data_IF_435715721846
#
_entry.id   IF_435715721846
#
_cell.length_a   1.000
_cell.length_b   1.000
_cell.length_c   1.000
_cell.angle_alpha   90.00
_cell.angle_beta   90.00
_cell.angle_gamma   90.00
#
_symmetry.space_group_name_H-M   'P 1'
#
loop_
_entity.id
_entity.type
_entity.pdbx_description
1 polymer ?
#
# COMPACT_ATOMS: atom_id res chain seq x y z
N UNK A 1 -21.29 32.07 -45.20
CA UNK A 1 -20.21 32.09 -43.58
C UNK A 1 -20.23 30.73 -42.53
N UNK A 2 -19.47 29.60 -42.76
CA UNK A 2 -19.52 28.17 -42.63
C UNK A 2 -18.23 28.02 -41.01
N UNK A 3 -18.47 27.97 -40.32
CA UNK A 3 -17.23 27.89 -39.17
C UNK A 3 -17.04 26.36 -39.37
N UNK A 4 -15.86 26.02 -39.36
CA UNK A 4 -15.65 24.41 -39.35
C UNK A 4 -15.13 24.68 -37.77
N UNK A 5 -15.86 23.80 -36.86
CA UNK A 5 -15.20 22.99 -35.54
C UNK A 5 -14.16 22.12 -35.99
N UNK A 6 -12.77 22.32 -35.54
CA UNK A 6 -11.94 21.20 -35.54
C UNK A 6 -12.13 20.56 -34.47
N UNK A 7 -12.95 19.42 -34.17
CA UNK A 7 -12.32 18.32 -33.14
C UNK A 7 -11.23 17.87 -32.90
N UNK A 8 -9.89 17.95 -32.03
CA UNK A 8 -8.70 17.56 -31.63
C UNK A 8 -8.66 16.87 -30.88
N UNK A 9 -9.32 15.23 -31.82
CA UNK A 9 -9.58 13.99 -31.19
C UNK A 9 -7.70 13.75 -30.62
N UNK A 10 -8.29 14.01 -29.15
CA UNK A 10 -6.63 13.12 -28.64
C UNK A 10 -6.32 11.77 -28.08
N UNK A 11 -5.77 11.42 -29.52
CA UNK A 11 -5.68 9.99 -29.10
C UNK A 11 -4.82 9.47 -28.63
N UNK A 12 -4.60 9.54 -26.91
CA UNK A 12 -3.73 8.73 -26.08
C UNK A 12 -3.79 7.56 -26.12
N UNK A 13 -2.12 7.24 -26.29
CA UNK A 13 -2.12 6.02 -26.58
C UNK A 13 -2.18 4.74 -26.10
N UNK A 14 -2.73 3.71 -26.08
CA UNK A 14 -2.32 2.58 -25.99
C UNK A 14 -1.41 1.64 -26.06
N UNK A 15 -0.17 2.48 -26.74
CA UNK A 15 1.07 1.89 -26.82
C UNK A 15 1.99 1.48 -25.29
N UNK A 16 2.05 1.97 -24.44
CA UNK A 16 2.54 1.45 -23.63
C UNK A 16 2.74 -0.07 -22.89
N UNK A 17 1.29 -0.19 -22.94
CA UNK A 17 1.20 -2.01 -22.49
C UNK A 17 1.90 -2.56 -23.52
N UNK A 18 1.62 -2.21 -24.36
CA UNK A 18 1.78 -3.75 -25.87
C UNK A 18 3.96 -3.37 -25.95
N UNK A 19 4.28 -2.04 -25.43
CA UNK A 19 5.73 -2.29 -25.38
C UNK A 19 6.12 -3.11 -24.54
N UNK A 20 5.66 -2.98 -22.86
CA UNK A 20 6.19 -4.53 -21.96
C UNK A 20 5.61 -5.14 -22.26
N UNK A 21 4.79 -5.81 -23.08
CA UNK A 21 4.34 -7.31 -23.17
C UNK A 21 5.42 -7.56 -24.69
N UNK A 22 5.64 -6.92 -25.22
CA UNK A 22 6.86 -6.87 -26.18
C UNK A 22 8.08 -7.24 -25.55
N UNK A 23 8.79 -6.56 -24.59
CA UNK A 23 10.07 -6.99 -23.84
C UNK A 23 10.25 -8.01 -22.97
N UNK A 24 8.51 -8.48 -22.25
CA UNK A 24 8.35 -9.65 -21.48
C UNK A 24 8.46 -11.00 -22.56
N UNK A 25 8.07 -10.84 -23.84
CA UNK A 25 8.07 -12.14 -25.20
C UNK A 25 9.69 -12.04 -25.24
N UNK A 26 10.64 -11.03 -25.35
CA UNK A 26 11.62 -11.11 -25.85
C UNK A 26 12.72 -11.59 -25.03
N UNK A 27 12.37 -11.43 -23.22
CA UNK A 27 12.89 -12.03 -22.11
C UNK A 27 12.73 -13.52 -22.07
N UNK A 28 11.39 -13.53 -22.38
CA UNK A 28 11.04 -15.24 -22.14
C UNK A 28 11.67 -15.95 -23.33
N UNK A 29 11.94 -15.17 -24.69
CA UNK A 29 12.39 -15.96 -25.85
C UNK A 29 14.20 -16.19 -25.44
N UNK A 30 15.02 -15.23 -24.96
CA UNK A 30 16.10 -15.23 -24.10
C UNK A 30 16.34 -16.21 -23.21
N UNK A 31 15.54 -16.12 -22.57
CA UNK A 31 15.59 -17.11 -21.28
C UNK A 31 15.56 -18.88 -22.01
N UNK A 32 15.22 -18.91 -23.28
CA UNK A 32 14.79 -20.85 -24.19
C UNK A 32 16.28 -20.73 -24.61
N UNK A 33 16.93 -19.83 -24.85
CA UNK A 33 18.11 -20.18 -25.45
C UNK A 33 19.38 -20.25 -24.48
N UNK A 34 19.59 -20.17 -22.95
CA UNK A 34 20.58 -20.29 -21.98
C UNK A 34 21.45 -18.85 -21.99
N UNK A 35 21.35 -17.72 -22.93
CA UNK A 35 22.02 -16.41 -22.95
C UNK A 35 21.96 -15.92 -21.39
N UNK A 36 22.70 -15.09 -20.85
CA UNK A 36 22.87 -14.03 -19.67
C UNK A 36 22.04 -13.16 -20.17
N UNK A 37 21.34 -13.06 -19.00
CA UNK A 37 19.80 -11.75 -19.09
C UNK A 37 20.82 -10.63 -19.24
N UNK A 38 20.23 -9.63 -20.21
CA UNK A 38 20.80 -8.06 -20.17
C UNK A 38 19.86 -7.16 -18.95
N UNK A 39 20.83 -6.45 -18.48
CA UNK A 39 20.53 -5.27 -17.63
C UNK A 39 18.97 -4.87 -17.67
N UNK A 40 18.49 -5.06 -19.13
CA UNK A 40 16.76 -4.44 -18.67
C UNK A 40 16.12 -5.52 -18.93
N UNK A 41 16.88 -7.03 -19.23
CA UNK A 41 15.36 -8.38 -19.02
C UNK A 41 15.17 -7.92 -17.43
N UNK A 42 17.01 -8.15 -16.68
CA UNK A 42 16.67 -8.07 -15.40
C UNK A 42 15.88 -7.23 -14.70
N UNK A 43 16.04 -5.78 -14.71
CA UNK A 43 15.27 -4.79 -14.86
C UNK A 43 13.66 -4.88 -14.85
N UNK A 44 13.35 -5.19 -15.54
CA UNK A 44 11.74 -5.45 -16.35
C UNK A 44 10.76 -7.04 -15.45
N UNK A 45 12.24 -7.74 -15.21
CA UNK A 45 11.89 -8.88 -14.53
C UNK A 45 11.31 -8.74 -13.11
N UNK A 46 12.64 -7.70 -12.18
CA UNK A 46 12.21 -7.31 -11.22
C UNK A 46 10.93 -6.28 -11.15
N UNK A 47 10.53 -5.45 -12.33
CA UNK A 47 9.22 -4.87 -12.44
C UNK A 47 8.60 -5.35 -11.95
N UNK A 48 8.14 -6.67 -13.48
CA UNK A 48 7.16 -7.49 -12.85
C UNK A 48 7.07 -8.37 -11.71
N UNK A 49 8.10 -8.55 -10.91
CA UNK A 49 7.85 -9.25 -9.78
C UNK A 49 7.29 -7.97 -8.58
N UNK A 50 7.60 -6.69 -8.73
CA UNK A 50 6.79 -6.02 -7.94
C UNK A 50 5.38 -5.90 -8.17
N UNK A 51 5.08 -5.47 -9.60
CA UNK A 51 3.83 -5.74 -9.96
C UNK A 51 3.02 -7.04 -9.09
N UNK A 52 3.63 -7.78 -9.23
CA UNK A 52 2.87 -9.10 -8.69
C UNK A 52 2.89 -8.92 -7.37
N UNK A 53 3.56 -8.41 -6.39
CA UNK A 53 3.42 -8.23 -5.26
C UNK A 53 2.91 -7.47 -4.32
N UNK A 54 2.95 -6.06 -5.12
CA UNK A 54 2.15 -5.11 -4.70
C UNK A 54 0.24 -5.17 -4.80
N UNK A 55 0.35 -5.91 -6.09
CA UNK A 55 -1.20 -6.42 -6.66
C UNK A 55 -1.58 -7.48 -5.58
N UNK A 56 -1.03 -8.39 -4.93
CA UNK A 56 -1.43 -10.17 -4.04
C UNK A 56 -1.56 -9.25 -2.99
N UNK A 57 -0.39 -8.14 -2.74
CA UNK A 57 -0.59 -7.58 -1.10
C UNK A 57 -1.49 -6.20 -1.05
N UNK A 58 -2.00 -5.73 -2.13
CA UNK A 58 -3.10 -4.60 -1.80
C UNK A 58 -4.67 -5.28 -2.25
N UNK A 59 -4.90 -6.31 -3.11
CA UNK A 59 -5.89 -7.46 -2.97
C UNK A 59 -6.42 -8.13 -1.78
N UNK A 60 -5.32 -8.11 -1.45
CA UNK A 60 -5.59 -9.19 -0.03
C UNK A 60 -6.23 -8.14 0.85
N UNK A 61 -5.62 -6.79 1.09
CA UNK A 61 -5.98 -6.34 2.46
C UNK A 61 -7.47 -5.35 2.33
N UNK A 62 -7.76 -4.80 0.61
CA UNK A 62 -8.50 -4.06 0.10
C UNK A 62 -9.91 -4.71 0.92
N UNK A 63 -9.95 -6.15 0.68
CA UNK A 63 -11.10 -7.26 0.62
C UNK A 63 -11.49 -6.78 2.40
N UNK A 64 -13.10 -7.33 2.24
CA UNK A 64 -13.43 -7.36 3.66
C UNK A 64 -12.69 -7.95 4.61
N UNK A 65 -12.40 -7.92 6.21
CA UNK A 65 -11.58 -8.48 6.80
C UNK A 65 -10.00 -8.55 6.58
N UNK A 66 -9.69 -7.79 5.64
CA UNK A 66 -8.39 -7.94 5.47
C UNK A 66 -7.41 -7.08 6.17
N UNK A 67 -7.97 -5.64 6.95
CA UNK A 67 -7.50 -5.62 7.80
C UNK A 67 -7.93 -5.79 9.52
N UNK A 68 -9.23 -6.19 9.71
CA UNK A 68 -10.17 -6.48 10.78
C UNK A 68 -9.31 -7.67 11.32
N UNK A 69 -9.44 -8.97 10.07
CA UNK A 69 -8.78 -9.80 10.87
C UNK A 69 -7.63 -10.58 11.14
N UNK A 70 -6.92 -9.48 10.33
CA UNK A 70 -5.34 -9.92 9.74
C UNK A 70 -4.73 -9.43 11.09
N UNK A 71 -4.02 -9.84 11.95
CA UNK A 71 -4.19 -9.71 13.38
C UNK A 71 -2.24 -8.72 13.20
N UNK A 72 -1.75 -8.96 12.22
CA UNK A 72 -0.09 -8.20 11.49
C UNK A 72 -0.58 -6.75 11.56
N UNK A 73 -1.85 -6.43 10.73
CA UNK A 73 -2.17 -5.27 10.28
C UNK A 73 -3.43 -4.47 10.99
N UNK A 74 -4.07 -5.47 11.96
CA UNK A 74 -5.73 -4.87 12.22
C UNK A 74 -4.81 -3.44 12.66
N UNK A 75 -5.96 -2.21 12.97
CA UNK A 75 -6.17 -0.67 13.67
C UNK A 75 -6.61 -0.88 14.83
N UNK A 76 -5.92 -1.15 15.93
CA UNK A 76 -6.78 -0.96 17.30
C UNK A 76 -6.97 0.25 17.34
N UNK A 77 -7.69 0.22 18.85
CA UNK A 77 -7.88 1.65 19.27
C UNK A 77 -6.67 2.33 19.67
N UNK A 78 -6.38 3.52 19.80
CA UNK A 78 -5.33 4.48 19.80
C UNK A 78 -4.41 3.94 21.13
N UNK A 79 -3.18 3.44 20.96
CA UNK A 79 -2.50 3.06 22.17
C UNK A 79 -2.64 4.24 23.27
N UNK A 80 -2.28 5.54 22.79
CA UNK A 80 -1.87 7.06 23.33
C UNK A 80 -3.17 7.44 24.85
N UNK A 81 -4.47 6.69 23.96
CA UNK A 81 -5.33 7.00 24.80
C UNK A 81 -6.09 5.43 25.27
N UNK A 82 -5.51 4.74 25.55
CA UNK A 82 -5.68 2.95 25.56
C UNK A 82 -6.72 3.29 26.91
N UNK A 83 -6.10 4.22 28.28
CA UNK A 83 -7.19 4.38 29.69
C UNK A 83 -8.54 4.59 29.02
N UNK A 84 -8.70 5.23 28.25
CA UNK A 84 -10.14 5.76 27.67
C UNK A 84 -10.68 4.23 26.95
N UNK A 85 -10.02 3.70 26.09
CA UNK A 85 -11.13 2.23 25.88
C UNK A 85 -11.39 1.43 27.40
N UNK A 86 -10.21 1.34 27.92
CA UNK A 86 -10.41 0.66 29.57
C UNK A 86 -11.72 1.08 30.00
N UNK A 87 -11.34 2.48 30.30
CA UNK A 87 -12.83 3.02 30.89
C UNK A 87 -14.05 2.69 30.60
N UNK A 88 -13.63 3.10 29.15
CA UNK A 88 -15.31 2.73 28.27
C UNK A 88 -15.78 1.77 28.32
N UNK A 89 -15.20 0.46 27.98
CA UNK A 89 -15.52 -0.87 28.75
C UNK A 89 -15.90 -1.22 29.94
N UNK A 90 -15.28 -0.75 30.90
CA UNK A 90 -15.89 -1.34 32.43
C UNK A 90 -17.26 -0.31 32.67
N UNK A 91 -17.77 0.77 31.67
CA UNK A 91 -19.04 1.30 31.67
C UNK A 91 -19.71 0.59 30.87
N UNK A 92 -19.49 -0.22 30.72
CA UNK A 92 -20.65 -1.34 29.57
C UNK A 92 -20.34 -1.01 28.52
N UNK A 93 -19.68 -0.19 27.81
CA UNK A 93 -19.01 0.19 26.22
C UNK A 93 -18.53 -0.20 24.94
N UNK A 94 -18.64 -1.21 25.65
CA UNK A 94 -17.64 -2.47 24.88
C UNK A 94 -18.14 -2.69 23.16
N UNK A 95 -19.06 -2.45 23.20
CA UNK A 95 -19.79 -2.73 21.95
C UNK A 95 -19.49 -1.73 20.82
N UNK A 96 -19.62 -0.92 21.72
CA UNK A 96 -19.28 1.15 21.18
C UNK A 96 -17.94 1.20 20.81
N UNK A 97 -17.12 0.40 21.69
CA UNK A 97 -15.17 0.38 21.62
C UNK A 97 -15.39 -0.55 19.92
N UNK A 98 -16.04 -1.49 20.12
CA UNK A 98 -15.53 -2.69 18.99
C UNK A 98 -16.01 -2.31 17.64
N UNK A 99 -16.97 -1.56 17.74
CA UNK A 99 -17.99 -0.73 16.26
C UNK A 99 -17.31 -0.01 15.98
N UNK A 100 -16.15 0.62 17.06
CA UNK A 100 -15.14 1.89 16.66
C UNK A 100 -14.02 1.09 15.76
N UNK A 101 -13.56 0.37 16.78
CA UNK A 101 -12.00 -0.51 16.14
C UNK A 101 -12.36 -1.28 15.16
N UNK A 102 -13.84 -1.57 14.28
CA UNK A 102 -14.41 -2.13 13.00
C UNK A 102 -14.00 -1.19 12.06
N UNK A 103 -14.54 0.02 12.79
CA UNK A 103 -14.73 1.48 11.81
C UNK A 103 -13.28 1.97 11.20
N UNK A 104 -12.62 1.68 12.05
CA UNK A 104 -11.16 2.24 11.14
C UNK A 104 -10.60 1.34 10.58
N UNK A 105 -10.61 -0.25 10.82
CA UNK A 105 -10.18 -1.10 9.47
C UNK A 105 -11.40 -1.07 8.06
N UNK A 106 -12.40 -1.01 8.32
CA UNK A 106 -13.79 -0.81 6.87
C UNK A 106 -12.78 0.56 6.08
N UNK A 107 -12.63 1.96 7.18
CA UNK A 107 -11.84 3.00 6.22
C UNK A 107 -10.23 2.50 5.38
N UNK A 108 -9.49 1.72 6.20
CA UNK A 108 -8.33 1.45 5.71
C UNK A 108 -8.47 0.02 5.16
N UNK A 109 -9.68 -0.95 4.95
CA UNK A 109 -9.70 -1.51 3.66
C UNK A 109 -9.92 -0.83 2.40
N UNK A 110 -11.36 0.03 2.68
CA UNK A 110 -12.21 1.23 1.66
C UNK A 110 -10.32 1.81 0.56
N UNK A 111 -9.63 2.52 1.70
CA UNK A 111 -8.56 3.50 1.42
C UNK A 111 -7.69 2.39 0.35
N UNK A 112 -7.32 1.22 1.14
CA UNK A 112 -6.63 0.03 0.37
C UNK A 112 -6.67 -0.14 -1.04
N UNK A 113 -8.23 0.06 -1.58
CA UNK A 113 -8.07 0.18 -2.85
C UNK A 113 -7.31 1.21 -4.53
N UNK A 114 -6.99 2.43 -3.22
CA UNK A 114 -6.49 3.05 -4.18
C UNK A 114 -5.09 2.97 -4.09
N UNK A 115 -4.41 2.41 -3.41
CA UNK A 115 -3.00 1.74 -3.45
C UNK A 115 -2.48 1.33 -4.60
N UNK A 116 -3.27 0.18 -5.39
CA UNK A 116 -2.66 -0.29 -6.63
C UNK A 116 -2.34 0.65 -7.80
N UNK A 117 -3.00 1.53 -8.06
CA UNK A 117 -2.75 2.55 -9.25
C UNK A 117 -1.41 3.02 -8.80
N UNK A 118 -1.31 3.42 -7.34
CA UNK A 118 -0.15 4.48 -7.22
C UNK A 118 1.20 3.74 -7.30
N UNK A 119 1.24 2.06 -6.63
CA UNK A 119 2.23 2.04 -6.99
C UNK A 119 2.58 1.57 -8.20
N UNK A 120 1.65 0.83 -8.86
CA UNK A 120 2.21 0.57 -10.48
C UNK A 120 2.51 1.51 -11.01
N UNK A 121 2.04 3.07 -11.01
CA UNK A 121 2.62 4.28 -11.47
C UNK A 121 4.06 4.21 -10.71
N UNK A 122 4.61 4.03 -9.57
CA UNK A 122 6.07 4.62 -9.18
C UNK A 122 6.80 3.31 -9.51
N UNK A 123 6.39 2.25 -9.98
CA UNK A 123 7.56 1.18 -10.49
C UNK A 123 7.70 1.03 -11.89
N UNK A 124 6.22 1.78 -12.54
CA UNK A 124 6.75 2.00 -13.74
C UNK A 124 7.93 3.13 -14.72
N UNK A 125 7.75 4.20 -13.19
CA UNK A 125 9.36 5.47 -13.13
C UNK A 125 10.09 5.09 -12.98
N UNK A 126 10.22 3.99 -12.18
CA UNK A 126 11.60 3.27 -11.62
C UNK A 126 12.88 2.96 -12.66
N UNK A 127 13.86 3.41 -12.57
CA UNK A 127 15.00 3.69 -13.04
C UNK A 127 15.49 2.49 -13.11
N UNK A 128 16.48 1.72 -13.87
CA UNK A 128 17.71 1.09 -14.18
C UNK A 128 17.98 1.00 -13.24
N UNK A 129 18.88 1.69 -12.49
CA UNK A 129 19.96 2.00 -11.42
C UNK A 129 18.77 1.69 -10.28
N UNK A 130 17.40 2.61 -10.00
CA UNK A 130 16.97 2.13 -8.93
C UNK A 130 16.76 0.23 -8.64
N UNK A 131 16.18 -0.47 -9.99
CA UNK A 131 16.40 -1.73 -10.14
C UNK A 131 17.62 -2.46 -9.29
N UNK A 132 18.86 -2.30 -9.71
CA UNK A 132 19.90 -2.61 -9.29
C UNK A 132 20.33 -2.17 -7.73
N UNK A 133 19.71 -1.19 -7.60
CA UNK A 133 19.94 -0.99 -6.18
C UNK A 133 19.44 -1.62 -4.99
N UNK A 134 17.83 -2.46 -5.73
CA UNK A 134 16.59 -2.81 -5.23
C UNK A 134 17.02 -4.22 -4.96
N UNK A 135 17.80 -5.03 -6.45
CA UNK A 135 18.28 -6.31 -6.09
C UNK A 135 19.02 -6.76 -5.42
N UNK A 136 20.35 -5.47 -5.22
CA UNK A 136 21.47 -5.92 -4.17
C UNK A 136 21.33 -5.50 -2.91
N UNK A 137 20.18 -5.08 -2.57
CA UNK A 137 19.85 -4.56 -1.25
C UNK A 137 19.03 -5.09 0.04
N UNK A 138 19.02 -4.46 0.65
CA UNK A 138 18.39 -5.36 1.94
C UNK A 138 17.41 -6.45 2.05
N UNK A 139 16.76 -6.90 2.23
CA UNK A 139 15.55 -7.65 2.09
C UNK A 139 14.50 -7.19 1.99
N UNK A 140 14.37 -5.85 2.17
CA UNK A 140 13.15 -4.87 2.54
C UNK A 140 13.05 -3.56 1.52
N UNK A 141 14.26 -3.68 0.65
CA UNK A 141 14.64 -2.46 -0.51
C UNK A 141 13.53 -2.19 -1.48
N UNK A 142 13.03 -2.96 -1.93
CA UNK A 142 12.10 -2.67 -2.77
C UNK A 142 10.57 -2.17 -1.78
N UNK A 143 10.04 -2.23 -0.59
CA UNK A 143 9.26 -1.49 0.30
C UNK A 143 9.80 -0.29 0.73
N UNK A 144 11.11 -0.43 1.35
CA UNK A 144 11.49 1.39 1.43
C UNK A 144 11.64 2.04 -0.03
N UNK A 145 12.06 1.51 -1.15
CA UNK A 145 11.47 2.12 -2.43
C UNK A 145 10.31 2.76 -2.94
N UNK A 146 9.43 2.05 -2.52
CA UNK A 146 7.94 2.36 -2.56
C UNK A 146 7.11 3.35 -1.52
N UNK A 147 7.94 3.03 -0.41
CA UNK A 147 7.73 4.05 0.64
C UNK A 147 7.90 5.40 0.29
N UNK A 148 9.22 5.57 0.16
CA UNK A 148 9.80 6.66 -0.34
C UNK A 148 8.90 7.27 -1.52
N UNK A 149 8.86 7.06 -2.64
CA UNK A 149 7.78 7.12 -3.69
C UNK A 149 6.73 7.40 -3.89
N UNK A 150 6.28 6.58 -3.09
CA UNK A 150 4.47 6.51 -2.50
C UNK A 150 3.68 7.16 -1.19
N UNK A 151 4.09 7.84 -0.25
CA UNK A 151 3.80 7.09 0.65
C UNK A 151 2.93 8.93 0.75
N UNK A 152 3.66 9.66 0.30
CA UNK A 152 2.91 11.54 0.06
C UNK A 152 1.29 11.23 -0.68
N UNK A 153 1.58 10.80 -1.82
CA UNK A 153 0.27 10.24 -2.93
C UNK A 153 -0.54 9.32 -2.15
N UNK A 154 -0.20 8.27 -1.18
CA UNK A 154 -0.88 7.27 -0.45
C UNK A 154 -1.86 7.92 0.61
N UNK A 155 -0.97 9.01 1.53
CA UNK A 155 -1.64 10.19 1.92
C UNK A 155 -3.21 10.44 1.56
N UNK A 156 -2.86 11.46 0.76
CA UNK A 156 -3.17 12.02 0.01
C UNK A 156 -4.78 11.41 -0.72
N UNK A 157 -4.77 10.09 -1.09
CA UNK A 157 -5.88 9.20 -1.41
C UNK A 157 -6.23 8.96 -0.41
N UNK A 158 -5.66 8.10 0.97
CA UNK A 158 -6.10 7.47 1.89
C UNK A 158 -7.14 8.53 3.18
N UNK A 159 -6.72 9.43 2.95
CA UNK A 159 -7.27 10.69 4.50
C UNK A 159 -8.65 10.82 3.78
N UNK A 160 -9.06 10.97 2.72
CA UNK A 160 -10.59 11.75 2.46
C UNK A 160 -11.61 10.19 2.50
N UNK A 161 -11.07 9.17 2.26
CA UNK A 161 -11.43 7.79 2.21
C UNK A 161 -11.60 7.69 3.65
N UNK A 162 -10.77 7.46 4.81
CA UNK A 162 -10.44 7.23 6.04
C UNK A 162 -11.87 8.32 7.06
N UNK A 163 -11.74 9.26 6.30
CA UNK A 163 -12.16 10.28 7.12
C UNK A 163 -14.21 10.09 7.15
N UNK A 164 -14.56 9.72 5.70
CA UNK A 164 -15.58 9.67 5.04
C UNK A 164 -16.43 8.06 5.80
N UNK A 165 -15.42 6.94 6.03
CA UNK A 165 -15.70 6.22 6.79
C UNK A 165 -15.52 6.42 8.31
N UNK A 166 -14.58 7.35 8.95
CA UNK A 166 -14.90 7.70 10.13
C UNK A 166 -16.55 8.43 10.82
N UNK A 167 -16.67 9.32 10.06
CA UNK A 167 -17.69 10.17 10.11
C UNK A 167 -19.36 9.27 10.10
N UNK A 168 -19.30 8.31 9.49
CA UNK A 168 -20.40 7.15 9.24
C UNK A 168 -20.87 7.21 10.85
N UNK A 169 -19.69 6.94 11.80
CA UNK A 169 -19.85 6.61 13.18
C UNK A 169 -19.81 7.89 14.40
N UNK A 170 -19.85 8.99 13.84
CA UNK A 170 -19.15 10.23 14.42
C UNK A 170 -18.12 9.90 15.31
N UNK A 171 -17.00 8.84 14.87
CA UNK A 171 -16.14 8.55 15.61
C UNK A 171 -15.04 9.99 15.61
N UNK A 172 -14.67 10.99 14.69
CA UNK A 172 -13.75 11.60 14.62
C UNK A 172 -14.34 12.78 15.88
N UNK A 173 -15.68 12.69 15.92
CA UNK A 173 -16.48 14.24 16.73
C UNK A 173 -15.88 13.18 18.02
N UNK A 174 -15.87 12.65 18.85
CA UNK A 174 -15.75 11.92 20.15
C UNK A 174 -14.60 11.37 20.00
N UNK A 175 -13.84 11.56 19.63
CA UNK A 175 -12.27 11.17 19.89
C UNK A 175 -11.70 12.89 20.38
N UNK A 176 -12.18 13.39 19.11
CA UNK A 176 -11.46 14.70 19.04
C UNK A 176 -12.09 15.47 21.11
N UNK A 177 -12.90 15.48 20.84
CA UNK A 177 -13.27 15.93 22.15
C UNK A 177 -12.86 15.24 23.05
N UNK A 178 -12.72 14.28 23.46
CA UNK A 178 -12.17 13.50 24.21
C UNK A 178 -10.48 13.49 24.83
N UNK A 179 -9.78 13.64 23.42
CA UNK A 179 -8.35 13.48 23.52
C UNK A 179 -8.15 15.30 23.98
N UNK A 180 -8.87 16.25 23.53
CA UNK A 180 -8.86 17.63 23.68
C UNK A 180 -8.88 17.64 25.51
N UNK A 181 -10.02 16.80 26.01
CA UNK A 181 -9.71 17.02 27.40
C UNK A 181 -8.71 16.91 28.04
N UNK A 182 -8.07 15.32 27.51
CA UNK A 182 -7.03 14.82 27.85
C UNK A 182 -6.16 15.76 28.16
N UNK A 183 -5.71 16.57 26.99
CA UNK A 183 -4.59 17.48 26.80
C UNK A 183 -4.39 18.74 27.43
N UNK A 184 -6.09 18.78 28.67
CA UNK A 184 -5.78 19.84 29.57
C UNK A 184 -5.04 19.24 30.79
N UNK A 185 -4.89 17.98 31.06
CA UNK A 185 -4.34 17.71 31.94
C UNK A 185 -2.85 18.26 32.31
N UNK A 186 -2.36 18.86 33.02
CA UNK A 186 -0.90 18.90 33.80
C UNK A 186 0.28 17.97 33.34
N UNK A 187 1.25 18.09 32.99
CA UNK A 187 2.75 16.71 33.28
C UNK A 187 2.45 15.88 32.49
N UNK A 188 1.25 15.60 31.51
CA UNK A 188 1.01 14.86 30.20
C UNK A 188 1.80 14.61 29.17
N UNK A 189 2.22 13.45 28.58
CA UNK A 189 2.12 13.66 27.25
C UNK A 189 1.01 13.74 25.97
N UNK A 190 1.06 15.00 25.57
CA UNK A 190 -0.47 15.03 24.79
C UNK A 190 -0.36 14.37 23.45
N UNK A 191 -1.55 13.93 23.29
CA UNK A 191 -2.35 13.17 22.16
C UNK A 191 -2.55 13.93 21.24
N UNK A 192 -2.39 12.96 19.86
CA UNK A 192 -2.99 14.49 18.75
C UNK A 192 -4.44 13.99 18.26
N UNK A 193 -5.35 14.74 18.41
CA UNK A 193 -6.96 14.77 18.44
C UNK A 193 -7.31 14.37 17.40
N UNK A 194 -6.17 14.39 16.02
CA UNK A 194 -6.60 13.95 14.70
C UNK A 194 -7.07 12.35 14.56
N UNK A 195 -7.94 12.14 14.47
CA UNK A 195 -8.48 10.18 14.80
C UNK A 195 -8.47 10.30 13.11
N UNK A 196 -8.33 10.33 12.04
CA UNK A 196 -8.06 10.05 10.59
C UNK A 196 -6.50 10.58 10.49
N UNK A 197 -5.69 11.37 11.06
CA UNK A 197 -4.27 11.12 10.58
C UNK A 197 -3.72 9.79 11.48
N UNK A 198 -4.01 8.94 12.61
CA UNK A 198 -4.01 7.79 13.22
C UNK A 198 -4.29 7.30 12.47
N UNK A 199 -5.53 6.85 12.03
CA UNK A 199 -6.19 5.85 11.13
C UNK A 199 -5.64 5.34 9.69
N UNK A 200 -5.30 6.63 9.17
CA UNK A 200 -4.91 6.92 7.74
C UNK A 200 -3.00 5.78 7.89
N UNK A 201 -2.63 6.92 8.65
CA UNK A 201 -0.95 6.27 9.27
C UNK A 201 -0.72 4.64 9.18
N UNK A 202 -1.59 4.55 10.19
CA UNK A 202 -1.89 2.67 10.55
C UNK A 202 -1.80 2.23 9.58
N UNK A 203 -3.08 2.61 8.34
CA UNK A 203 -3.93 1.99 7.56
C UNK A 203 -2.54 1.31 5.98
N UNK A 204 -1.70 3.03 6.02
CA UNK A 204 -0.56 2.99 4.93
C UNK A 204 0.72 2.32 6.09
N UNK A 205 0.93 1.84 6.77
CA UNK A 205 1.73 1.34 7.65
C UNK A 205 1.23 -0.46 7.43
N UNK A 206 0.14 -0.53 7.47
CA UNK A 206 -0.29 -1.89 7.60
C UNK A 206 0.03 -2.34 5.84
N UNK A 207 -0.02 -1.67 5.01
CA UNK A 207 0.00 -1.49 2.98
C UNK A 207 1.30 -2.12 2.97
N UNK A 208 2.14 -1.51 3.75
CA UNK A 208 3.62 -1.51 3.30
C UNK A 208 4.23 -2.75 4.30
N UNK A 209 3.38 -2.72 5.38
CA UNK A 209 3.97 -4.64 6.07
C UNK A 209 3.63 -5.81 5.49
N UNK A 210 2.23 -5.52 4.51
CA UNK A 210 2.18 -6.81 3.78
C UNK A 210 2.82 -6.45 2.36
N UNK A 211 3.39 -5.05 1.92
CA UNK A 211 4.04 -5.70 1.14
C UNK A 211 5.57 -6.42 1.24
N UNK A 212 6.19 -5.44 2.23
CA UNK A 212 7.49 -6.00 2.48
C UNK A 212 7.36 -7.53 2.94
N UNK A 213 5.83 -8.71 3.22
CA UNK A 213 5.92 -9.67 3.64
C UNK A 213 5.97 -10.95 2.14
N UNK A 214 5.09 -10.02 1.06
CA UNK A 214 5.14 -10.48 -0.19
C UNK A 214 6.86 -10.03 -0.95
N UNK A 215 7.14 -9.24 -0.64
CA UNK A 215 8.85 -9.04 -1.03
C UNK A 215 9.65 -10.25 -0.63
N UNK A 216 9.71 -10.39 1.11
CA UNK A 216 10.50 -11.62 1.63
C UNK A 216 9.99 -12.84 1.16
N UNK A 217 8.67 -12.87 1.09
CA UNK A 217 8.49 -14.60 -0.28
C UNK A 217 8.78 -14.68 -1.31
N UNK A 218 9.16 -13.61 -2.48
CA UNK A 218 9.83 -13.43 -3.43
C UNK A 218 10.89 -13.72 -3.51
N UNK A 219 11.53 -13.07 -2.33
CA UNK A 219 13.35 -13.14 -2.18
C UNK A 219 13.46 -14.75 -1.45
N UNK A 220 12.77 -15.13 -0.58
CA UNK A 220 13.13 -16.35 -0.34
C UNK A 220 12.54 -17.71 -0.43
N UNK A 221 11.15 -17.65 -0.98
CA UNK A 221 10.94 -18.60 -1.80
C UNK A 221 10.81 -19.06 -3.02
N UNK A 222 11.52 -20.04 -3.36
CA UNK A 222 11.02 -20.29 -4.70
C UNK A 222 10.23 -20.78 -5.83
N UNK A 223 9.46 -21.00 -4.85
CA UNK A 223 7.64 -21.19 -5.57
C UNK A 223 6.62 -20.08 -5.74
N UNK A 224 7.39 -19.15 -4.94
CA UNK A 224 6.89 -17.66 -4.92
C UNK A 224 7.07 -16.74 -6.11
N UNK A 225 8.06 -17.57 -6.86
CA UNK A 225 8.30 -16.93 -8.37
C UNK A 225 7.71 -17.25 -9.39
N UNK A 226 7.11 -16.55 -9.78
CA UNK A 226 6.19 -17.27 -10.54
C UNK A 226 6.27 -17.70 -11.71
N UNK A 227 7.31 -16.36 -12.10
CA UNK A 227 7.76 -16.31 -13.56
C UNK A 227 8.75 -17.23 -13.85
N UNK A 228 9.39 -17.48 -14.94
CA UNK A 228 10.83 -18.18 -15.12
C UNK A 228 11.78 -16.61 -15.11
N UNK A 229 11.52 -16.03 -15.18
CA UNK A 229 12.32 -14.63 -15.14
C UNK A 229 12.98 -14.28 -13.46
N UNK A 230 11.60 -14.25 -13.33
CA UNK A 230 12.07 -14.73 -11.62
C UNK A 230 12.55 -15.44 -10.68
N UNK A 231 12.40 -16.70 -11.66
CA UNK A 231 13.31 -18.11 -10.57
C UNK A 231 14.87 -17.47 -11.44
N UNK A 232 15.12 -16.77 -12.25
CA UNK A 232 16.63 -16.52 -12.68
C UNK A 232 17.22 -15.21 -11.88
N UNK A 233 16.30 -14.16 -12.07
CA UNK A 233 16.93 -12.80 -11.39
C UNK A 233 17.07 -13.03 -9.93
N UNK A 234 16.20 -13.79 -9.25
CA UNK A 234 16.25 -14.30 -7.76
C UNK A 234 16.79 -15.93 -7.46
N UNK A 235 17.28 -16.54 -8.80
CA UNK A 235 17.89 -17.69 -8.31
C UNK A 235 19.12 -17.86 -8.57
N UNK A 236 19.76 -17.18 -9.26
CA UNK A 236 20.95 -16.97 -9.40
C UNK A 236 22.13 -15.88 -8.22
N UNK A 237 22.14 -17.37 -7.33
CA UNK A 237 23.24 -16.94 -6.41
C UNK A 237 24.21 -17.79 -6.15
#
# INVERSE_FOLDING_TARGET
MTKYIFIFLMLFGSSSFAQLDKVLNDAKKALSTGKPLTTVEVTNGLKEALVNGVSKGTDLISKLDGYYKNPEIKIPFPQDVKMVETKLRALGMGKEVDKFVVTLNRGAEEAAKEAKPIFLAAIKQMTIDDAFAILKGQPDAATQYLKKTTTAQLKEKFKPIVQASLDKVQATKYYGDLVNQYNRIPFITKVNPNLNDYATDMAIQGLFTMIAKEEKSIRQDPAARTSDLLKKVFGSK
#
